data_IF_316208529952
#
_entry.id   IF_316208529952
#
_cell.length_a   1.000
_cell.length_b   1.000
_cell.length_c   1.000
_cell.angle_alpha   90.00
_cell.angle_beta   90.00
_cell.angle_gamma   90.00
#
_symmetry.space_group_name_H-M   'P 1'
#
loop_
_entity.id
_entity.type
_entity.pdbx_description
1 polymer ?
#
# COMPACT_ATOMS: atom_id res chain seq x y z
N UNK A 1 29.17 -23.00 -55.05
CA UNK A 1 29.85 -24.22 -54.56
C UNK A 1 30.00 -24.60 -53.32
N UNK A 2 29.26 -25.02 -52.26
CA UNK A 2 29.53 -25.45 -50.62
C UNK A 2 30.11 -24.46 -49.87
N UNK A 3 29.92 -24.26 -48.61
CA UNK A 3 29.04 -24.97 -47.77
C UNK A 3 29.05 -25.24 -46.55
N UNK A 4 28.70 -24.65 -45.61
CA UNK A 4 28.78 -25.76 -43.99
C UNK A 4 30.12 -26.14 -43.14
N UNK A 5 29.81 -25.73 -42.11
CA UNK A 5 28.82 -25.39 -41.15
C UNK A 5 29.44 -25.45 -39.55
N UNK A 6 28.36 -24.94 -38.56
CA UNK A 6 28.94 -25.89 -37.37
C UNK A 6 29.15 -24.67 -36.39
N UNK A 7 28.27 -23.33 -35.87
CA UNK A 7 27.40 -24.30 -34.25
C UNK A 7 28.76 -23.75 -33.53
N UNK A 8 28.80 -22.50 -31.69
CA UNK A 8 27.75 -22.16 -31.49
C UNK A 8 27.74 -21.68 -29.84
N UNK A 9 27.16 -20.53 -29.82
CA UNK A 9 27.36 -20.14 -28.43
C UNK A 9 28.67 -18.50 -27.60
N UNK A 10 28.04 -17.90 -27.19
CA UNK A 10 28.32 -16.76 -26.80
C UNK A 10 27.56 -15.67 -27.49
N UNK A 11 26.73 -14.84 -27.55
CA UNK A 11 26.69 -13.44 -28.16
C UNK A 11 25.29 -13.04 -27.23
N UNK A 12 25.61 -12.95 -25.88
CA UNK A 12 24.28 -11.52 -25.38
C UNK A 12 25.33 -11.18 -24.19
N UNK A 13 26.46 -11.01 -24.09
CA UNK A 13 26.83 -10.18 -22.84
C UNK A 13 28.42 -9.55 -23.53
N UNK A 14 27.93 -8.96 -25.09
CA UNK A 14 29.25 -7.94 -25.41
C UNK A 14 28.55 -6.81 -26.01
N UNK A 15 27.22 -6.11 -26.12
CA UNK A 15 26.78 -5.17 -26.58
C UNK A 15 26.98 -4.02 -26.02
N UNK A 16 26.59 -3.93 -24.62
CA UNK A 16 26.48 -3.23 -23.66
C UNK A 16 27.81 -2.07 -23.52
N UNK A 17 29.04 -3.03 -23.47
CA UNK A 17 30.78 -2.80 -23.50
C UNK A 17 31.50 -1.94 -24.42
N UNK A 18 30.71 -2.40 -25.93
CA UNK A 18 31.44 -1.79 -26.70
C UNK A 18 30.47 -0.24 -27.12
N UNK A 19 29.53 -0.07 -27.05
CA UNK A 19 29.30 1.48 -26.76
C UNK A 19 29.87 2.81 -26.14
N UNK A 20 30.99 1.93 -25.29
CA UNK A 20 31.93 3.13 -24.70
C UNK A 20 33.21 3.23 -25.36
N UNK A 21 33.55 2.17 -25.92
CA UNK A 21 34.41 2.65 -26.40
C UNK A 21 34.67 3.58 -28.16
N UNK A 22 33.68 3.50 -28.96
CA UNK A 22 33.76 3.99 -30.04
C UNK A 22 33.69 5.37 -30.06
N UNK A 23 33.37 6.24 -29.19
CA UNK A 23 33.09 7.69 -28.66
C UNK A 23 34.61 8.39 -28.58
N UNK A 24 35.69 7.17 -28.69
CA UNK A 24 37.31 7.82 -28.59
C UNK A 24 37.90 7.57 -29.87
N UNK A 25 37.12 7.01 -31.25
CA UNK A 25 38.18 6.89 -32.15
C UNK A 25 38.12 7.24 -33.57
N UNK A 26 36.77 9.20 -33.29
CA UNK A 26 36.76 9.51 -34.79
C UNK A 26 37.04 11.01 -34.66
N UNK A 27 38.01 11.18 -33.89
CA UNK A 27 39.22 12.60 -34.21
C UNK A 27 40.02 11.50 -34.69
N UNK A 28 40.24 11.53 -36.03
CA UNK A 28 41.45 11.71 -37.43
C UNK A 28 41.05 11.39 -38.42
N UNK A 29 41.09 12.27 -39.31
CA UNK A 29 41.45 12.69 -40.88
C UNK A 29 40.50 11.57 -41.64
N UNK A 30 40.12 12.07 -42.72
CA UNK A 30 40.07 13.27 -43.53
C UNK A 30 41.21 12.78 -44.76
N UNK A 31 40.35 12.59 -46.15
CA UNK A 31 41.08 12.91 -47.22
C UNK A 31 40.01 12.20 -48.36
N UNK A 32 39.59 12.83 -49.51
CA UNK A 32 38.33 12.56 -50.29
C UNK A 32 39.78 11.69 -52.37
N UNK A 33 38.79 11.44 -53.09
CA UNK A 33 37.72 10.92 -53.67
C UNK A 33 37.98 10.23 -54.74
N UNK A 34 37.04 9.18 -54.66
CA UNK A 34 37.11 8.25 -56.04
C UNK A 34 36.25 6.73 -55.42
N UNK A 35 35.23 6.74 -56.96
CA UNK A 35 34.84 5.15 -57.34
C UNK A 35 33.33 5.02 -56.56
N UNK A 36 32.52 4.86 -56.92
CA UNK A 36 30.70 4.73 -57.51
C UNK A 36 31.38 2.80 -57.39
N UNK A 37 31.13 2.36 -55.72
CA UNK A 37 31.19 0.84 -55.41
C UNK A 37 30.34 0.61 -54.66
N UNK A 38 29.39 -0.80 -54.88
CA UNK A 38 28.41 -1.60 -54.05
C UNK A 38 27.99 -1.19 -52.59
N UNK A 39 28.53 0.24 -51.84
CA UNK A 39 27.88 0.52 -50.67
C UNK A 39 26.51 0.79 -50.77
N UNK A 40 26.08 1.69 -51.72
CA UNK A 40 24.56 2.12 -51.99
C UNK A 40 23.68 1.38 -52.27
N UNK A 41 23.91 -0.20 -52.20
CA UNK A 41 23.08 -1.48 -52.34
C UNK A 41 22.43 -1.96 -50.89
N UNK A 42 23.77 -1.58 -49.95
CA UNK A 42 23.27 -2.47 -48.47
C UNK A 42 23.40 -1.47 -47.38
N UNK A 43 23.39 -0.02 -47.48
CA UNK A 43 22.72 0.63 -47.09
C UNK A 43 21.00 0.79 -46.92
N UNK A 44 20.59 0.67 -48.19
CA UNK A 44 19.36 0.60 -48.50
C UNK A 44 18.69 -0.50 -47.80
N UNK A 45 18.86 -1.69 -47.79
CA UNK A 45 18.99 -3.01 -47.14
C UNK A 45 19.30 -3.15 -45.51
N UNK A 46 20.32 -2.40 -45.10
CA UNK A 46 20.26 -2.15 -43.80
C UNK A 46 19.37 -1.47 -42.96
N UNK A 47 19.04 -0.05 -43.99
CA UNK A 47 17.45 0.62 -43.30
C UNK A 47 16.21 0.01 -43.41
N UNK A 48 15.84 -1.26 -44.80
CA UNK A 48 14.95 -2.30 -44.68
C UNK A 48 14.93 -3.46 -43.35
N UNK A 49 16.39 -3.35 -43.27
CA UNK A 49 16.49 -4.52 -41.60
C UNK A 49 16.21 -3.79 -40.59
N UNK A 50 16.55 -2.23 -40.64
CA UNK A 50 16.57 -1.64 -39.18
C UNK A 50 14.92 -1.34 -38.88
N UNK A 51 14.13 -0.74 -40.06
CA UNK A 51 12.47 -0.68 -39.73
C UNK A 51 11.55 -2.27 -39.62
N UNK A 52 12.33 -3.31 -40.22
CA UNK A 52 11.93 -4.39 -40.12
C UNK A 52 12.05 -5.04 -39.21
N UNK A 53 13.22 -5.00 -38.36
CA UNK A 53 13.17 -5.34 -36.80
C UNK A 53 12.89 -4.54 -35.96
N UNK A 54 12.75 -3.11 -36.22
CA UNK A 54 11.60 -2.21 -35.26
C UNK A 54 10.27 -2.82 -35.20
N UNK A 55 9.76 -3.02 -36.51
CA UNK A 55 8.39 -3.17 -36.93
C UNK A 55 7.87 -4.46 -36.80
N UNK A 56 9.01 -5.75 -36.51
CA UNK A 56 8.95 -7.02 -36.39
C UNK A 56 8.60 -7.58 -34.61
N UNK A 57 8.88 -6.44 -33.87
CA UNK A 57 8.74 -6.20 -32.34
C UNK A 57 7.66 -6.19 -31.76
N UNK A 58 5.84 -5.99 -32.37
CA UNK A 58 5.04 -6.12 -31.86
C UNK A 58 4.97 -7.19 -32.28
N UNK A 59 3.93 -7.98 -31.89
CA UNK A 59 2.92 -9.74 -31.64
C UNK A 59 4.18 -10.40 -31.01
N UNK A 60 5.00 -10.37 -30.14
CA UNK A 60 5.52 -11.87 -29.13
C UNK A 60 3.63 -11.83 -28.73
N UNK A 61 3.17 -13.04 -28.96
CA UNK A 61 1.98 -13.24 -28.53
C UNK A 61 1.59 -13.30 -26.66
N UNK A 62 1.32 -12.45 -26.65
CA UNK A 62 1.02 -11.78 -25.03
C UNK A 62 0.35 -13.08 -24.07
N UNK A 63 1.50 -13.26 -23.43
CA UNK A 63 1.12 -14.56 -22.22
C UNK A 63 0.09 -14.81 -21.59
N UNK A 64 -1.13 -15.59 -22.36
CA UNK A 64 -2.55 -15.35 -21.99
C UNK A 64 -2.56 -16.12 -20.58
N UNK A 65 -1.89 -16.54 -19.75
CA UNK A 65 -1.98 -17.36 -18.39
C UNK A 65 -1.30 -16.60 -17.58
N UNK A 66 -1.53 -16.53 -16.28
CA UNK A 66 -1.20 -15.88 -15.24
C UNK A 66 -0.15 -16.67 -14.83
N UNK A 67 0.68 -16.05 -14.47
CA UNK A 67 2.13 -16.78 -13.90
C UNK A 67 1.80 -17.50 -12.60
N UNK A 68 1.10 -17.27 -11.94
CA UNK A 68 0.30 -17.87 -10.99
C UNK A 68 -0.14 -19.03 -10.99
N UNK A 69 -0.77 -18.95 -12.26
CA UNK A 69 -1.78 -20.11 -12.55
C UNK A 69 -1.09 -21.41 -12.92
N UNK A 70 -0.02 -20.65 -13.99
CA UNK A 70 1.01 -21.44 -14.58
C UNK A 70 1.96 -22.42 -13.85
N UNK A 71 2.25 -21.98 -12.52
CA UNK A 71 2.96 -22.50 -10.99
C UNK A 71 1.63 -23.50 -10.66
N UNK A 72 0.68 -22.97 -10.13
CA UNK A 72 -0.08 -24.36 -9.47
C UNK A 72 -0.36 -25.19 -10.58
N UNK A 73 -0.60 -25.01 -11.46
CA UNK A 73 -1.02 -25.71 -12.55
C UNK A 73 0.17 -27.07 -13.05
N UNK A 74 1.38 -26.41 -12.93
CA UNK A 74 2.69 -27.56 -13.27
C UNK A 74 2.72 -28.74 -11.76
N UNK A 75 1.99 -27.86 -10.28
CA UNK A 75 2.22 -28.91 -9.31
C UNK A 75 1.08 -29.77 -9.26
N UNK A 76 -0.50 -28.98 -9.41
CA UNK A 76 -1.39 -29.95 -9.76
C UNK A 76 -1.37 -30.83 -10.94
N UNK A 77 -0.86 -30.77 -11.84
CA UNK A 77 -0.28 -31.89 -12.96
C UNK A 77 0.24 -32.56 -12.76
N UNK A 78 0.91 -32.63 -11.85
CA UNK A 78 2.44 -33.72 -11.03
C UNK A 78 1.63 -34.80 -10.43
N UNK A 79 0.65 -34.03 -9.78
CA UNK A 79 -0.31 -34.95 -8.53
C UNK A 79 -2.09 -35.23 -9.62
N UNK A 80 -2.05 -34.79 -10.84
CA UNK A 80 -3.39 -35.18 -11.20
C UNK A 80 -4.54 -34.49 -11.17
N UNK A 81 -4.53 -33.26 -10.37
CA UNK A 81 -5.76 -32.94 -10.21
C UNK A 81 -6.20 -31.63 -10.57
N UNK A 82 -7.37 -30.98 -10.13
CA UNK A 82 -8.23 -30.10 -10.96
C UNK A 82 -7.93 -28.91 -10.26
N UNK A 83 -7.88 -28.13 -11.44
CA UNK A 83 -8.04 -25.99 -11.17
C UNK A 83 -8.97 -25.33 -11.56
N UNK A 84 -9.35 -24.56 -10.55
CA UNK A 84 -9.95 -23.82 -10.53
C UNK A 84 -9.90 -22.45 -11.58
N UNK A 85 -10.56 -21.85 -12.39
CA UNK A 85 -9.65 -20.66 -13.36
C UNK A 85 -10.96 -20.01 -13.89
N UNK A 86 -10.76 -18.52 -13.81
CA UNK A 86 -11.27 -17.29 -14.78
C UNK A 86 -11.04 -17.42 -16.02
N UNK A 87 -11.94 -18.30 -17.10
CA UNK A 87 -11.80 -17.67 -18.26
C UNK A 87 -11.97 -16.68 -19.07
N UNK A 88 -11.33 -15.66 -19.65
CA UNK A 88 -11.88 -14.85 -20.26
C UNK A 88 -11.49 -15.00 -21.69
N UNK A 89 -13.03 -14.64 -22.77
CA UNK A 89 -13.37 -14.89 -24.27
C UNK A 89 -13.29 -13.63 -24.68
N UNK A 90 -13.04 -13.40 -26.15
CA UNK A 90 -13.82 -12.33 -27.02
C UNK A 90 -14.81 -13.08 -27.44
N UNK A 91 -15.27 -11.89 -28.34
CA UNK A 91 -16.70 -12.00 -29.08
C UNK A 91 -16.42 -13.70 -30.42
N UNK A 92 -17.08 -14.05 -29.36
CA UNK A 92 -17.02 -15.59 -29.83
C UNK A 92 -16.02 -16.69 -29.86
N UNK A 93 -16.56 -17.49 -29.17
CA UNK A 93 -15.83 -18.93 -28.96
C UNK A 93 -15.72 -19.78 -29.71
N UNK A 94 -14.47 -20.32 -30.31
CA UNK A 94 -14.04 -20.91 -31.66
C UNK A 94 -14.65 -22.20 -31.15
N UNK A 95 -15.21 -23.09 -32.23
CA UNK A 95 -15.31 -24.34 -32.26
C UNK A 95 -14.51 -25.52 -31.39
N UNK A 96 -13.21 -24.75 -31.54
CA UNK A 96 -12.10 -25.97 -30.90
C UNK A 96 -12.66 -25.43 -28.91
N UNK A 97 -12.60 -24.50 -28.68
CA UNK A 97 -12.44 -23.97 -27.40
C UNK A 97 -13.97 -24.72 -26.77
N UNK A 98 -14.85 -24.30 -27.72
CA UNK A 98 -16.15 -25.19 -27.39
C UNK A 98 -16.22 -26.60 -27.23
N UNK A 99 -15.19 -27.31 -27.96
CA UNK A 99 -15.32 -29.06 -27.87
C UNK A 99 -14.35 -29.30 -26.52
N UNK A 100 -13.11 -28.07 -26.24
CA UNK A 100 -12.33 -28.31 -25.12
C UNK A 100 -13.37 -28.15 -23.89
N UNK A 101 -14.09 -27.18 -23.57
CA UNK A 101 -14.99 -26.77 -22.51
C UNK A 101 -16.18 -27.95 -22.33
N UNK A 102 -16.53 -28.73 -23.25
CA UNK A 102 -17.37 -30.06 -23.17
C UNK A 102 -17.21 -30.92 -23.09
N UNK A 103 -15.91 -31.35 -22.78
CA UNK A 103 -14.97 -32.81 -22.43
C UNK A 103 -15.76 -33.07 -21.28
N UNK A 104 -16.12 -34.32 -21.10
CA UNK A 104 -16.30 -34.46 -19.31
C UNK A 104 -15.61 -34.39 -18.54
N UNK A 105 -14.45 -34.17 -18.55
CA UNK A 105 -13.47 -33.74 -17.39
C UNK A 105 -13.42 -32.45 -17.21
N UNK A 106 -13.93 -31.23 -17.75
CA UNK A 106 -14.11 -29.66 -17.59
C UNK A 106 -15.67 -29.37 -17.19
N UNK A 107 -15.56 -28.98 -16.36
CA UNK A 107 -17.06 -28.44 -15.58
C UNK A 107 -16.91 -27.03 -15.98
N UNK A 108 -17.53 -26.22 -16.12
CA UNK A 108 -18.32 -25.16 -15.72
C UNK A 108 -18.77 -24.58 -14.28
N UNK A 109 -18.07 -24.13 -13.83
CA UNK A 109 -18.73 -23.70 -12.61
C UNK A 109 -19.59 -22.40 -12.55
N UNK A 110 -19.41 -21.13 -13.26
CA UNK A 110 -19.99 -20.34 -13.51
C UNK A 110 -20.08 -19.32 -15.15
N UNK A 111 -21.00 -18.34 -15.22
CA UNK A 111 -20.54 -17.52 -16.45
C UNK A 111 -21.05 -16.09 -16.13
N UNK A 112 -20.03 -15.59 -16.40
CA UNK A 112 -20.52 -13.93 -16.35
C UNK A 112 -20.27 -13.07 -18.08
N UNK A 113 -21.54 -13.18 -18.03
CA UNK A 113 -21.68 -12.11 -19.79
C UNK A 113 -21.15 -11.14 -19.70
N UNK A 114 -21.77 -10.36 -18.76
CA UNK A 114 -21.48 -9.05 -18.74
C UNK A 114 -20.21 -8.74 -18.87
N UNK A 115 -19.32 -9.69 -18.45
CA UNK A 115 -17.31 -9.44 -18.18
C UNK A 115 -17.00 -10.17 -19.61
N UNK A 116 -17.46 -10.91 -20.37
CA UNK A 116 -16.77 -11.69 -21.41
C UNK A 116 -16.03 -12.74 -20.89
N UNK A 117 -16.70 -13.20 -19.57
CA UNK A 117 -15.71 -14.16 -18.36
C UNK A 117 -16.92 -15.59 -18.06
N UNK A 118 -15.83 -16.41 -17.82
CA UNK A 118 -16.44 -17.89 -17.65
C UNK A 118 -15.61 -18.35 -16.39
N UNK A 119 -16.11 -19.11 -14.94
CA UNK A 119 -15.40 -19.67 -14.66
C UNK A 119 -15.31 -21.34 -14.83
N UNK A 120 -14.53 -21.95 -15.08
CA UNK A 120 -14.22 -23.19 -15.37
C UNK A 120 -13.27 -24.00 -14.23
N UNK A 121 -13.73 -25.57 -14.35
CA UNK A 121 -12.78 -26.19 -13.21
C UNK A 121 -12.79 -27.05 -14.21
N UNK A 122 -11.15 -27.86 -14.26
CA UNK A 122 -10.17 -28.42 -15.25
C UNK A 122 -9.09 -29.37 -14.79
N UNK A 123 -8.51 -30.19 -15.25
CA UNK A 123 -7.65 -30.95 -14.89
C UNK A 123 -6.62 -29.60 -15.22
N UNK A 124 -5.75 -29.89 -14.42
CA UNK A 124 -4.16 -28.68 -14.72
C UNK A 124 -3.70 -29.14 -15.70
N UNK A 125 -3.20 -30.08 -16.39
CA UNK A 125 -2.57 -30.47 -17.79
C UNK A 125 -3.59 -29.83 -18.73
N UNK A 126 -4.53 -29.08 -18.74
CA UNK A 126 -5.65 -28.55 -19.45
C UNK A 126 -5.72 -27.25 -19.79
N UNK A 127 -4.72 -26.53 -18.23
CA UNK A 127 -4.51 -25.39 -18.61
C UNK A 127 -3.77 -24.81 -20.03
N UNK A 128 -2.39 -24.74 -20.26
CA UNK A 128 -1.87 -24.53 -21.08
C UNK A 128 -2.97 -24.89 -22.48
N UNK A 129 -3.53 -25.67 -22.81
CA UNK A 129 -4.15 -25.95 -23.85
C UNK A 129 -5.65 -25.31 -24.03
N UNK A 130 -6.29 -24.24 -22.70
CA UNK A 130 -7.13 -23.15 -23.08
C UNK A 130 -6.30 -22.07 -23.69
N UNK A 131 -5.45 -21.51 -23.10
CA UNK A 131 -4.57 -20.33 -23.41
C UNK A 131 -4.46 -20.32 -25.01
N UNK A 132 -4.05 -21.48 -25.62
CA UNK A 132 -3.73 -21.55 -27.10
C UNK A 132 -4.93 -21.82 -28.08
N UNK A 133 -6.20 -21.53 -27.36
CA UNK A 133 -7.31 -21.48 -28.11
C UNK A 133 -7.98 -20.14 -28.49
N UNK A 134 -8.16 -20.11 -30.14
CA UNK A 134 -8.31 -18.88 -30.37
C UNK A 134 -9.87 -18.32 -29.75
N UNK A 135 -10.00 -17.42 -29.64
CA UNK A 135 -11.24 -16.43 -28.70
C UNK A 135 -10.58 -16.49 -27.12
N UNK A 136 -9.68 -16.89 -26.54
CA UNK A 136 -9.01 -16.83 -25.45
C UNK A 136 -8.24 -15.36 -25.40
N UNK A 137 -8.88 -14.79 -24.56
CA UNK A 137 -7.99 -13.81 -24.39
C UNK A 137 -6.84 -13.33 -23.04
N UNK A 138 -7.27 -14.43 -22.09
CA UNK A 138 -6.93 -14.44 -20.80
C UNK A 138 -7.26 -15.68 -20.08
N UNK A 139 -6.28 -16.68 -19.32
CA UNK A 139 -6.82 -17.33 -18.16
C UNK A 139 -5.85 -16.59 -16.94
N UNK A 140 -6.29 -16.76 -15.72
CA UNK A 140 -6.02 -16.68 -14.44
C UNK A 140 -6.41 -17.81 -13.35
N UNK A 141 -6.38 -17.77 -12.21
CA UNK A 141 -6.49 -19.23 -11.46
C UNK A 141 -7.86 -18.05 -10.77
N UNK A 142 -8.98 -19.03 -10.36
CA UNK A 142 -10.69 -18.38 -9.79
C UNK A 142 -10.08 -18.96 -8.21
N UNK A 143 -9.36 -17.64 -7.68
CA UNK A 143 -8.30 -17.32 -6.52
C UNK A 143 -9.43 -17.39 -5.48
N UNK A 144 -9.32 -17.80 -4.33
CA UNK A 144 -10.11 -17.56 -2.83
C UNK A 144 -9.90 -16.41 -2.57
N UNK A 145 -11.46 -15.63 -2.35
CA UNK A 145 -10.98 -14.13 -1.39
C UNK A 145 -11.27 -14.91 -0.34
N UNK A 146 -9.64 -14.39 0.56
CA UNK A 146 -10.08 -14.40 1.56
C UNK A 146 -9.95 -13.36 2.14
N UNK A 147 -10.19 -12.71 3.72
CA UNK A 147 -10.38 -11.49 4.76
C UNK A 147 -8.90 -11.41 4.50
N UNK A 148 -8.71 -10.00 4.28
CA UNK A 148 -7.05 -8.99 4.02
C UNK A 148 -7.38 -8.55 5.49
N UNK A 149 -5.38 -7.97 6.05
CA UNK A 149 -5.22 -7.28 6.85
C UNK A 149 -4.63 -7.95 7.96
N UNK A 150 -3.48 -8.05 8.12
CA UNK A 150 -2.95 -8.39 9.72
C UNK A 150 -1.58 -7.26 9.37
N UNK A 151 -2.12 -6.18 10.69
CA UNK A 151 -1.24 -5.17 10.89
C UNK A 151 0.28 -6.11 11.94
N UNK A 152 0.07 -6.43 12.52
CA UNK A 152 0.57 -6.87 13.98
C UNK A 152 1.55 -7.99 12.67
N UNK A 153 1.30 -8.93 11.94
CA UNK A 153 2.47 -10.28 11.49
C UNK A 153 3.19 -9.25 9.98
N UNK A 154 2.17 -8.73 9.37
CA UNK A 154 2.88 -7.92 8.08
C UNK A 154 3.62 -6.91 8.14
N UNK A 155 3.24 -6.15 9.15
CA UNK A 155 4.85 -5.37 9.98
C UNK A 155 6.43 -5.64 10.75
N UNK A 156 5.91 -7.10 11.28
CA UNK A 156 6.92 -7.98 11.77
C UNK A 156 6.76 -7.78 13.34
N UNK A 157 5.60 -7.18 13.95
CA UNK A 157 5.39 -7.03 15.05
C UNK A 157 5.52 -8.07 15.65
N UNK A 158 5.12 -9.02 15.45
CA UNK A 158 4.74 -10.41 15.79
C UNK A 158 6.11 -11.04 15.71
N UNK A 159 6.74 -11.04 15.03
CA UNK A 159 8.69 -11.51 14.91
C UNK A 159 9.25 -10.87 15.93
N UNK A 160 9.12 -9.42 16.33
CA UNK A 160 9.66 -8.69 17.21
C UNK A 160 9.35 -9.70 18.51
N UNK A 161 7.99 -9.63 18.78
CA UNK A 161 7.36 -10.28 19.91
C UNK A 161 7.44 -11.93 20.17
N UNK A 162 8.07 -12.27 19.34
CA UNK A 162 8.61 -13.79 19.42
C UNK A 162 10.35 -14.04 18.80
N UNK A 163 10.90 -13.11 18.73
CA UNK A 163 12.05 -13.16 18.15
C UNK A 163 12.81 -13.91 19.76
N UNK A 164 13.48 -14.81 19.57
CA UNK A 164 14.46 -15.27 20.32
C UNK A 164 15.91 -14.61 20.29
N UNK A 165 16.73 -13.91 21.08
CA UNK A 165 18.07 -13.35 20.70
C UNK A 165 18.03 -11.82 21.21
N UNK A 166 16.83 -11.38 21.68
CA UNK A 166 16.28 -9.96 22.00
C UNK A 166 16.18 -10.22 23.70
N UNK A 167 16.62 -9.47 24.66
CA UNK A 167 16.40 -9.37 26.06
C UNK A 167 15.28 -9.15 26.60
N UNK A 168 14.07 -9.02 25.40
CA UNK A 168 13.21 -7.95 25.71
C UNK A 168 11.65 -8.86 24.82
N UNK A 169 11.13 -9.60 26.20
CA UNK A 169 9.90 -10.17 25.75
C UNK A 169 8.81 -9.22 26.59
N UNK A 170 7.79 -9.24 26.05
CA UNK A 170 6.60 -8.56 27.23
C UNK A 170 6.31 -7.35 26.45
N UNK A 171 6.69 -7.26 25.19
CA UNK A 171 6.60 -5.54 24.33
C UNK A 171 5.11 -5.36 24.00
N UNK A 172 4.43 -4.96 24.76
CA UNK A 172 2.47 -4.61 24.52
C UNK A 172 2.52 -3.06 24.55
N UNK A 173 3.17 -2.38 24.98
CA UNK A 173 3.02 -0.51 24.94
C UNK A 173 2.43 -0.64 26.42
N UNK A 174 2.61 -1.47 27.59
CA UNK A 174 2.36 -0.73 28.31
C UNK A 174 3.04 -0.06 29.37
N UNK A 175 2.26 1.22 30.20
CA UNK A 175 2.61 2.22 30.50
C UNK A 175 2.77 3.37 29.58
N UNK A 176 2.52 3.69 27.94
CA UNK A 176 2.50 4.18 27.08
C UNK A 176 1.56 5.08 26.71
N UNK A 177 1.24 6.42 26.78
CA UNK A 177 -0.16 6.96 25.93
C UNK A 177 0.30 7.36 24.72
N UNK A 178 -0.50 6.85 23.60
CA UNK A 178 -1.17 7.56 22.28
C UNK A 178 -1.89 8.35 22.18
N UNK A 179 -1.76 9.74 21.98
CA UNK A 179 -2.61 10.46 21.96
C UNK A 179 -3.47 10.16 20.14
N UNK A 180 -4.59 10.34 19.25
CA UNK A 180 -4.91 9.78 18.44
C UNK A 180 -5.86 11.09 18.08
N UNK A 181 -6.02 11.50 17.20
CA UNK A 181 -6.05 12.78 16.64
C UNK A 181 -6.80 12.54 15.54
N UNK A 182 -8.59 12.50 15.62
CA UNK A 182 -9.50 11.93 14.67
C UNK A 182 -10.58 12.45 14.75
N UNK A 183 -11.47 11.54 14.63
CA UNK A 183 -12.89 11.62 14.72
C UNK A 183 -13.52 11.03 15.61
N UNK A 184 -12.66 10.56 16.29
CA UNK A 184 -13.71 9.84 18.14
C UNK A 184 -12.95 8.89 18.38
N UNK A 185 -13.14 7.95 18.90
CA UNK A 185 -13.25 6.76 19.45
C UNK A 185 -14.55 5.98 20.16
N UNK A 186 -15.09 4.42 19.67
CA UNK A 186 -16.23 3.72 20.33
C UNK A 186 -15.38 3.07 21.38
N UNK A 187 -14.96 3.97 22.49
CA UNK A 187 -14.53 3.34 23.86
C UNK A 187 -15.16 2.12 24.27
N UNK A 188 -16.14 2.15 24.09
CA UNK A 188 -17.37 0.83 24.16
C UNK A 188 -16.79 -0.68 23.49
N UNK A 189 -16.32 -0.19 22.41
CA UNK A 189 -15.89 -1.55 21.69
C UNK A 189 -14.60 -2.19 22.32
N UNK A 190 -14.86 -3.50 22.18
CA UNK A 190 -14.41 -4.69 22.97
C UNK A 190 -12.36 -4.38 23.31
N UNK A 191 -12.35 -4.24 21.87
CA UNK A 191 -10.93 -3.78 21.59
C UNK A 191 -10.19 -3.01 22.24
N UNK A 192 -10.51 -1.84 23.13
CA UNK A 192 -9.94 -0.67 23.63
C UNK A 192 -9.74 -1.30 25.08
N UNK A 193 -10.73 -2.61 25.57
CA UNK A 193 -10.66 -2.69 26.74
C UNK A 193 -9.39 -3.61 27.35
N UNK A 194 -8.91 -3.87 28.63
CA UNK A 194 -7.92 -4.37 29.67
C UNK A 194 -8.33 -5.89 29.77
N UNK A 195 -7.60 -6.71 30.48
CA UNK A 195 -7.83 -7.70 30.91
C UNK A 195 -8.67 -7.85 31.87
N UNK A 196 -9.56 -7.05 32.16
CA UNK A 196 -10.63 -7.05 33.58
C UNK A 196 -11.24 -6.07 32.61
N UNK A 197 -11.26 -5.96 31.71
CA UNK A 197 -13.10 -4.89 30.89
C UNK A 197 -12.88 -3.84 31.52
N UNK A 198 -11.53 -2.95 31.87
CA UNK A 198 -11.48 -1.74 32.41
C UNK A 198 -11.11 -1.29 30.92
N UNK A 199 -11.92 0.35 30.55
CA UNK A 199 -11.64 1.01 29.52
C UNK A 199 -9.74 1.55 29.38
N UNK A 200 -9.29 1.69 28.07
CA UNK A 200 -7.72 1.77 28.11
C UNK A 200 -7.87 2.87 27.37
N UNK A 201 -9.35 3.63 26.51
CA UNK A 201 -9.21 4.92 26.11
C UNK A 201 -9.19 6.07 27.63
N UNK A 202 -8.14 6.18 28.18
CA UNK A 202 -8.26 7.01 29.21
C UNK A 202 -8.20 8.30 29.41
N UNK A 203 -8.73 8.80 28.40
CA UNK A 203 -8.71 10.37 28.20
C UNK A 203 -9.62 10.11 26.95
N UNK A 204 -10.52 11.73 26.85
CA UNK A 204 -11.39 12.14 26.09
C UNK A 204 -11.76 13.51 25.62
N UNK A 205 -11.84 14.01 24.99
CA UNK A 205 -12.18 15.48 24.55
C UNK A 205 -12.33 15.70 23.12
N UNK A 206 -13.55 16.64 23.12
CA UNK A 206 -13.71 17.03 21.73
C UNK A 206 -13.09 18.55 21.64
N UNK A 207 -13.05 18.73 20.06
CA UNK A 207 -12.41 19.73 19.74
C UNK A 207 -13.04 21.00 18.47
N UNK A 208 -14.64 20.04 18.35
CA UNK A 208 -15.11 20.47 17.19
C UNK A 208 -16.06 20.96 17.35
N UNK A 209 -16.57 21.21 18.61
CA UNK A 209 -17.69 21.98 19.25
C UNK A 209 -18.99 20.78 18.92
N UNK A 210 -19.00 19.88 18.57
CA UNK A 210 -20.48 18.63 18.91
C UNK A 210 -20.39 18.03 19.70
N UNK A 211 -19.99 18.39 21.02
CA UNK A 211 -20.23 18.20 22.27
C UNK A 211 -20.22 16.56 22.63
N UNK A 212 -19.47 15.94 21.56
CA UNK A 212 -19.36 14.65 21.75
C UNK A 212 -17.77 14.08 21.65
N UNK A 213 -17.29 12.59 22.30
CA UNK A 213 -16.42 11.88 22.29
C UNK A 213 -16.27 10.62 21.17
N UNK A 214 -17.46 9.98 20.86
CA UNK A 214 -17.63 8.98 20.26
C UNK A 214 -17.22 8.75 18.61
N UNK A 215 -17.43 7.87 18.12
CA UNK A 215 -17.00 8.27 16.59
C UNK A 215 -18.30 7.44 15.52
N UNK A 216 -19.39 8.76 15.40
CA UNK A 216 -20.24 8.52 14.58
C UNK A 216 -19.62 8.47 12.93
N UNK A 217 -18.21 8.51 12.54
CA UNK A 217 -17.30 8.72 11.19
C UNK A 217 -17.01 7.32 11.16
N UNK A 218 -15.98 6.95 12.38
CA UNK A 218 -15.95 5.50 12.27
C UNK A 218 -14.47 5.23 11.81
N UNK A 219 -13.90 6.31 11.04
CA UNK A 219 -12.19 6.16 11.16
C UNK A 219 -11.11 6.34 12.23
N UNK A 220 -11.57 7.12 13.22
CA UNK A 220 -10.94 7.10 14.63
C UNK A 220 -10.56 5.77 15.23
N UNK A 221 -11.76 5.23 15.70
CA UNK A 221 -12.25 3.70 16.04
C UNK A 221 -11.03 2.82 15.16
N UNK A 222 -10.83 2.67 13.92
CA UNK A 222 -10.17 1.52 13.18
C UNK A 222 -8.36 2.22 13.41
N UNK A 223 -8.49 3.50 13.31
CA UNK A 223 -6.96 4.08 13.67
C UNK A 223 -6.25 3.87 14.40
N UNK A 224 -7.52 3.91 15.63
CA UNK A 224 -6.85 3.59 17.48
C UNK A 224 -6.71 2.12 17.65
N UNK A 225 -7.21 1.39 16.84
CA UNK A 225 -7.31 -0.27 17.23
C UNK A 225 -5.95 -0.67 16.34
N UNK A 226 -5.46 0.18 15.26
CA UNK A 226 -4.99 -0.68 14.82
C UNK A 226 -3.17 -0.22 15.35
N UNK A 227 -3.65 1.27 15.89
CA UNK A 227 -2.00 1.34 17.38
C UNK A 227 -2.19 0.37 18.58
N UNK A 228 -3.16 0.02 19.20
CA UNK A 228 -3.28 0.01 20.17
C UNK A 228 -4.61 -1.16 20.44
N UNK A 229 -5.15 -2.31 19.70
CA UNK A 229 -6.96 -3.20 19.98
C UNK A 229 -5.72 -4.12 20.43
N UNK A 230 -6.49 -4.80 21.62
CA UNK A 230 -6.18 -5.65 22.20
C UNK A 230 -6.21 -7.22 21.83
N UNK A 231 -6.47 -7.32 20.98
CA UNK A 231 -6.72 -8.65 20.44
C UNK A 231 -7.59 -9.29 20.67
N UNK A 232 -8.96 -8.97 21.40
CA UNK A 232 -9.62 -10.08 22.32
C UNK A 232 -11.01 -10.52 21.07
N UNK A 233 -10.63 -10.08 19.79
CA UNK A 233 -11.48 -10.12 18.50
C UNK A 233 -10.77 -11.09 17.26
N UNK A 234 -11.66 -11.90 16.88
CA UNK A 234 -11.39 -12.77 16.47
C UNK A 234 -9.44 -13.81 16.20
N UNK A 235 -9.87 -14.21 17.59
CA UNK A 235 -8.46 -14.93 17.97
C UNK A 235 -7.37 -14.51 18.06
N UNK A 236 -7.44 -13.11 18.62
CA UNK A 236 -5.94 -12.07 17.77
C UNK A 236 -5.79 -11.85 16.29
N UNK A 237 -6.33 -12.15 15.56
CA UNK A 237 -6.26 -11.71 13.62
C UNK A 237 -6.27 -10.64 13.58
N UNK A 238 -7.17 -9.26 14.85
CA UNK A 238 -6.79 -7.78 14.36
C UNK A 238 -6.15 -7.47 15.59
N UNK A 239 -4.88 -7.84 16.06
CA UNK A 239 -4.14 -7.08 17.13
C UNK A 239 -3.56 -6.11 16.77
N UNK A 240 -3.71 -5.32 17.66
CA UNK A 240 -3.11 -3.62 17.47
C UNK A 240 -1.52 -4.08 17.60
N UNK A 241 -0.73 -2.68 17.50
CA UNK A 241 0.66 -2.98 17.48
C UNK A 241 0.79 -2.88 18.85
N UNK A 242 0.74 -2.38 19.83
CA UNK A 242 0.91 -1.59 21.41
C UNK A 242 -0.54 -2.28 22.27
N UNK A 243 -0.92 -3.58 22.17
CA UNK A 243 -2.19 -3.82 22.59
C UNK A 243 -2.51 -3.57 23.87
N UNK A 244 -1.34 -3.32 24.90
CA UNK A 244 -1.85 -2.47 26.33
C UNK A 244 -1.13 -1.05 26.17
N UNK A 245 -1.16 -0.02 25.65
CA UNK A 245 -0.75 1.17 25.43
C UNK A 245 -2.11 1.96 25.81
N UNK A 246 -2.10 2.72 26.74
CA UNK A 246 -3.45 3.39 27.23
C UNK A 246 -3.53 4.45 25.53
N UNK A 247 -4.78 4.74 25.16
CA UNK A 247 -5.35 5.54 24.58
C UNK A 247 -5.74 6.75 24.57
N UNK A 248 -5.41 8.01 23.93
CA UNK A 248 -5.91 9.50 24.55
C UNK A 248 -6.47 9.58 23.32
N UNK A 249 -7.62 10.21 23.16
CA UNK A 249 -8.82 10.65 22.47
C UNK A 249 -8.78 11.94 21.94
N UNK A 250 -8.47 12.42 21.17
CA UNK A 250 -8.56 13.92 20.91
C UNK A 250 -9.27 14.13 19.46
N UNK A 251 -10.72 14.51 19.28
CA UNK A 251 -11.64 14.75 18.28
C UNK A 251 -11.62 16.01 17.74
N UNK A 252 -11.13 15.65 16.94
CA UNK A 252 -10.86 17.10 16.01
C UNK A 252 -11.36 17.24 14.23
N UNK A 253 -11.76 15.98 14.18
CA UNK A 253 -12.78 15.45 12.89
C UNK A 253 -14.08 15.30 13.68
N UNK A 254 -14.92 16.39 12.63
CA UNK A 254 -16.63 16.02 13.13
C UNK A 254 -17.47 14.87 12.16
N UNK A 255 -18.47 14.72 12.43
CA UNK A 255 -19.44 14.03 12.29
C UNK A 255 -19.32 13.22 11.01
N UNK A 256 -18.83 14.28 9.64
CA UNK A 256 -18.64 13.79 8.62
C UNK A 256 -17.17 13.77 8.64
N UNK A 257 -16.38 13.27 8.82
CA UNK A 257 -15.10 13.25 8.68
C UNK A 257 -13.93 13.98 8.62
N UNK A 258 -14.70 15.66 8.42
CA UNK A 258 -13.86 16.84 8.45
C UNK A 258 -13.83 17.71 9.62
N UNK A 259 -12.55 18.47 9.21
CA UNK A 259 -12.47 19.30 10.49
C UNK A 259 -12.12 20.44 9.82
N UNK A 260 -11.42 21.82 11.28
CA UNK A 260 -10.43 22.52 10.69
C UNK A 260 -8.66 22.72 11.54
N UNK A 261 -8.35 23.17 11.21
CA UNK A 261 -6.82 23.78 11.24
C UNK A 261 -6.68 23.73 12.76
N UNK A 262 -7.67 25.20 13.00
CA UNK A 262 -7.98 25.04 14.31
C UNK A 262 -7.76 24.34 15.88
N UNK A 263 -8.87 23.00 15.49
CA UNK A 263 -9.31 21.70 15.99
C UNK A 263 -7.81 21.16 16.02
N UNK A 264 -7.13 21.18 14.93
CA UNK A 264 -5.90 19.89 15.29
C UNK A 264 -5.25 20.88 16.03
N UNK A 265 -4.61 22.52 16.27
CA UNK A 265 -3.82 23.09 16.52
C UNK A 265 -4.15 23.23 18.38
N UNK A 266 -5.74 23.32 18.40
CA UNK A 266 -6.09 23.13 19.99
C UNK A 266 -5.82 21.78 20.43
N UNK A 267 -5.82 20.79 19.63
CA UNK A 267 -5.28 19.20 20.23
C UNK A 267 -3.85 19.23 20.68
N UNK A 268 -3.29 19.47 19.67
CA UNK A 268 -2.09 19.51 19.77
C UNK A 268 -1.53 20.29 20.88
N UNK A 269 -1.75 21.27 21.17
CA UNK A 269 -1.54 22.34 22.49
C UNK A 269 -1.98 22.11 23.67
N UNK A 270 -3.42 21.09 23.56
CA UNK A 270 -3.59 20.27 24.88
C UNK A 270 -2.32 19.11 25.08
N UNK A 271 -2.24 17.83 24.01
CA UNK A 271 -1.44 17.56 23.97
C UNK A 271 0.03 17.44 24.73
N UNK A 272 0.44 19.12 24.09
CA UNK A 272 2.32 19.14 25.22
C UNK A 272 1.73 19.89 26.30
N UNK A 273 0.79 20.26 26.93
CA UNK A 273 0.13 20.37 28.36
C UNK A 273 -0.10 19.36 29.43
N UNK A 274 -0.93 18.42 28.54
CA UNK A 274 -0.98 17.11 29.18
C UNK A 274 -0.53 15.71 29.17
N UNK A 275 1.09 15.58 27.83
CA UNK A 275 1.81 14.70 27.87
C UNK A 275 2.65 13.84 28.89
N UNK A 276 2.58 14.47 30.13
CA UNK A 276 3.31 14.01 31.02
C UNK A 276 2.40 13.48 32.37
N UNK A 277 1.08 14.22 32.30
CA UNK A 277 -0.40 13.80 33.26
C UNK A 277 -0.80 12.06 32.67
N UNK A 278 -0.82 12.39 31.17
CA UNK A 278 -1.05 10.98 30.78
C UNK A 278 -0.19 9.97 30.14
N UNK A 279 1.02 10.33 30.50
CA UNK A 279 2.49 9.97 29.99
C UNK A 279 2.62 9.74 28.25
N UNK A 280 1.87 10.68 27.68
CA UNK A 280 1.97 10.63 26.09
C UNK A 280 3.32 10.51 25.67
N UNK A 281 3.83 9.75 24.77
CA UNK A 281 4.57 9.54 24.41
C UNK A 281 4.61 9.79 22.63
N UNK A 282 3.34 9.85 22.09
CA UNK A 282 3.32 9.23 20.67
C UNK A 282 2.02 9.97 20.45
N UNK A 283 2.19 10.62 19.30
CA UNK A 283 0.91 11.55 19.00
C UNK A 283 1.09 11.02 17.43
N UNK A 284 -0.02 10.42 17.38
CA UNK A 284 -0.64 10.05 15.75
C UNK A 284 -1.30 10.83 14.96
N UNK A 285 -1.28 11.35 13.96
CA UNK A 285 -1.64 12.10 12.98
C UNK A 285 -2.36 11.50 11.45
N UNK A 286 -3.32 10.41 11.80
CA UNK A 286 -4.05 9.79 10.21
C UNK A 286 -4.53 11.01 9.46
N UNK A 287 -4.68 12.09 9.33
CA UNK A 287 -5.13 13.42 9.07
C UNK A 287 -4.25 13.86 8.39
N UNK A 288 -4.65 15.11 7.39
CA UNK A 288 -4.31 15.82 6.78
C UNK A 288 -4.60 17.08 6.28
N UNK A 289 -4.08 18.41 5.83
CA UNK A 289 -4.45 19.22 5.06
C UNK A 289 -3.72 19.72 3.69
N UNK A 290 -3.94 20.46 3.14
CA UNK A 290 -3.16 20.71 1.57
C UNK A 290 -1.59 21.48 2.37
N UNK A 291 -0.86 20.63 1.93
CA UNK A 291 0.47 21.50 1.85
C UNK A 291 0.66 22.55 0.71
N UNK A 292 0.13 23.39 1.29
CA UNK A 292 0.47 25.25 0.57
C UNK A 292 1.68 25.93 1.16
N UNK A 293 1.35 26.44 2.49
CA UNK A 293 2.62 26.96 3.36
C UNK A 293 3.61 25.75 3.08
N UNK A 294 5.34 26.94 3.58
CA UNK A 294 6.54 25.73 3.66
C UNK A 294 6.04 24.95 5.18
N UNK A 295 6.69 23.90 5.11
CA UNK A 295 6.78 24.19 6.76
C UNK A 295 7.42 24.67 7.75
N UNK A 296 7.87 25.45 7.46
CA UNK A 296 8.76 26.90 8.53
C UNK A 296 7.46 27.70 8.67
N UNK A 297 6.28 27.67 8.10
CA UNK A 297 5.13 28.55 8.29
C UNK A 297 3.74 27.83 8.31
N UNK A 298 3.90 26.99 7.72
CA UNK A 298 2.39 26.11 8.33
C UNK A 298 2.68 25.84 9.93
N UNK A 299 1.40 26.52 10.50
CA UNK A 299 1.06 26.52 11.90
C UNK A 299 0.74 25.24 12.48
N UNK A 300 0.67 23.97 11.43
CA UNK A 300 0.22 22.87 12.11
C UNK A 300 1.77 21.96 12.18
N UNK A 301 2.69 22.24 11.28
CA UNK A 301 4.31 22.17 11.09
C UNK A 301 4.96 22.48 12.04
N UNK A 302 4.68 24.00 12.64
CA UNK A 302 5.03 24.27 13.36
C UNK A 302 4.80 23.41 15.18
N UNK A 303 3.51 23.49 15.30
CA UNK A 303 2.97 22.54 16.21
C UNK A 303 3.46 21.38 16.71
N UNK A 304 3.55 20.67 14.99
CA UNK A 304 4.41 19.43 15.45
C UNK A 304 5.69 19.26 15.65
N UNK A 305 6.79 20.37 15.40
CA UNK A 305 8.44 20.34 15.79
C UNK A 305 8.07 20.71 17.42
N UNK A 306 7.07 21.70 17.53
CA UNK A 306 6.93 21.56 19.50
C UNK A 306 6.74 20.51 20.11
N UNK A 307 6.03 19.72 19.48
CA UNK A 307 6.22 18.56 20.50
C UNK A 307 6.84 17.32 20.20
N UNK A 308 7.67 17.56 19.50
CA UNK A 308 8.69 16.72 19.07
C UNK A 308 9.89 16.94 19.81
N UNK A 309 9.99 18.56 19.52
CA UNK A 309 11.28 19.04 20.20
C UNK A 309 10.86 18.99 22.01
N UNK A 310 9.62 18.76 22.73
CA UNK A 310 9.41 18.27 23.56
C UNK A 310 9.25 16.98 23.93
N UNK A 311 10.11 16.08 23.38
CA UNK A 311 10.64 14.45 23.35
C UNK A 311 9.15 13.72 22.97
N UNK A 312 8.60 13.91 22.22
CA UNK A 312 7.12 13.22 21.67
C UNK A 312 7.29 12.61 20.58
N UNK A 313 7.21 11.18 19.92
CA UNK A 313 7.04 10.76 18.50
C UNK A 313 5.72 11.34 18.46
N UNK A 314 5.64 11.87 16.87
CA UNK A 314 4.68 12.33 15.98
C UNK A 314 4.91 11.69 14.67
N UNK A 315 3.74 10.81 14.61
CA UNK A 315 3.48 9.80 13.15
C UNK A 315 2.25 10.69 12.22
N UNK A 316 2.81 11.43 11.51
CA UNK A 316 1.76 11.39 10.39
C UNK A 316 1.80 10.84 8.58
N UNK A 317 0.54 10.85 8.60
CA UNK A 317 -0.13 10.00 7.49
C UNK A 317 0.75 11.20 6.00
N UNK A 318 1.24 9.92 5.20
CA UNK A 318 1.54 10.90 4.03
C UNK A 318 0.57 11.88 2.89
N UNK A 319 -0.38 11.10 3.08
CA UNK A 319 -2.02 11.76 2.10
C UNK A 319 -1.81 10.72 1.25
N UNK A 320 -3.31 10.65 0.89
CA UNK A 320 -3.71 9.92 -0.48
C UNK A 320 -3.74 10.44 -1.73
N UNK A 321 -3.28 11.10 -2.24
CA UNK A 321 -3.31 11.84 -3.11
C UNK A 321 -1.86 11.96 -4.57
N UNK A 322 -1.77 10.10 -4.07
CA UNK A 322 -0.99 9.87 -5.04
C UNK A 322 -1.02 9.50 -6.92
N UNK A 323 -2.57 9.85 -6.97
CA UNK A 323 -2.90 9.63 -8.52
C UNK A 323 -3.45 10.77 -8.81
N UNK A 324 -4.19 11.41 -10.03
CA UNK A 324 -5.29 11.99 -10.19
C UNK A 324 -6.32 11.33 -10.79
N UNK A 325 -7.40 12.13 -11.04
CA UNK A 325 -8.79 11.76 -11.68
C UNK A 325 -8.55 10.35 -12.96
N UNK A 326 -7.16 10.83 -13.81
CA UNK A 326 -7.49 9.72 -14.83
C UNK A 326 -6.22 8.52 -14.31
N UNK A 327 -6.11 8.30 -12.82
CA UNK A 327 -5.35 7.45 -12.84
C UNK A 327 -3.35 7.45 -13.00
N UNK A 328 -3.12 8.91 -13.62
CA UNK A 328 -1.49 8.67 -13.26
C UNK A 328 -1.28 9.22 -12.45
N UNK A 329 0.17 8.83 -12.15
CA UNK A 329 0.88 9.11 -11.10
C UNK A 329 0.73 10.53 -10.40
N UNK A 330 0.74 11.22 -9.38
CA UNK A 330 1.37 12.49 -9.14
C UNK A 330 2.28 12.38 -7.85
N UNK A 331 3.34 13.05 -8.03
CA UNK A 331 4.85 13.50 -7.89
C UNK A 331 4.18 14.66 -6.85
N UNK A 332 4.93 15.05 -5.39
CA UNK A 332 5.06 16.22 -4.54
C UNK A 332 3.54 16.60 -3.58
N UNK A 333 2.88 15.47 -3.29
CA UNK A 333 1.72 15.76 -2.82
C UNK A 333 1.50 14.93 -1.11
N UNK A 334 2.51 15.11 -0.72
CA UNK A 334 2.86 14.89 0.38
C UNK A 334 2.03 16.36 1.18
N UNK A 335 1.18 16.10 2.32
CA UNK A 335 0.07 16.53 3.34
C UNK A 335 0.66 17.33 4.23
N UNK A 336 0.23 18.59 4.45
CA UNK A 336 0.83 18.61 6.41
C UNK A 336 -0.31 17.99 7.10
N UNK A 337 0.38 17.44 8.09
CA UNK A 337 1.81 17.90 8.69
C UNK A 337 3.02 16.67 8.86
N UNK A 338 2.49 15.71 7.63
CA UNK A 338 3.55 15.01 6.91
C UNK A 338 5.04 15.35 6.23
N UNK A 339 4.70 17.12 5.50
CA UNK A 339 5.55 17.71 5.36
C UNK A 339 6.21 18.38 6.29
N UNK A 340 6.14 18.20 7.54
CA UNK A 340 7.31 18.64 8.80
C UNK A 340 8.42 18.02 8.37
N UNK A 341 9.54 18.23 8.76
CA UNK A 341 11.14 17.40 8.68
C UNK A 341 10.88 16.77 10.13
N UNK A 342 10.54 17.29 10.99
CA UNK A 342 10.85 16.26 12.54
C UNK A 342 10.14 15.15 12.93
N UNK A 343 8.27 15.13 12.01
CA UNK A 343 7.22 14.09 11.97
C UNK A 343 8.31 12.60 11.24
N UNK A 344 7.53 11.90 11.95
CA UNK A 344 7.10 10.17 10.79
C UNK A 344 6.61 10.44 10.32
N UNK A 345 6.82 10.26 8.94
CA UNK A 345 5.77 10.65 7.70
C UNK A 345 5.39 9.52 7.31
N UNK A 346 4.02 8.70 7.16
CA UNK A 346 4.41 6.91 6.59
C UNK A 346 3.38 6.87 5.82
N UNK A 347 4.12 6.75 4.40
CA UNK A 347 3.35 6.13 3.30
C UNK A 347 2.62 4.78 3.59
N UNK A 348 1.58 4.48 2.33
CA UNK A 348 0.72 2.56 2.47
C UNK A 348 1.38 1.62 1.84
N UNK A 349 2.11 0.60 2.25
CA UNK A 349 1.57 -0.57 1.30
C UNK A 349 1.09 -1.48 1.05
N UNK A 350 0.91 -1.54 -0.15
CA UNK A 350 -0.26 -2.91 -0.53
C UNK A 350 0.43 -4.09 -0.10
N UNK A 351 0.10 -4.95 1.35
CA UNK A 351 0.65 -6.32 1.24
C UNK A 351 0.36 -7.66 0.65
N UNK A 352 -1.03 -6.83 -0.08
CA UNK A 352 -1.47 -8.21 -0.77
C UNK A 352 -1.95 -9.45 0.00
N UNK A 353 -1.85 -9.48 1.18
CA UNK A 353 -2.41 -9.98 2.39
C UNK A 353 -1.03 -11.46 2.62
N UNK A 354 -0.28 -10.79 2.15
CA UNK A 354 0.83 -12.38 2.27
C UNK A 354 1.86 -11.96 3.59
N UNK A 355 2.24 -12.84 4.28
CA UNK A 355 3.51 -12.60 5.02
C UNK A 355 4.49 -12.01 4.29
N UNK A 356 4.93 -12.37 3.27
CA UNK A 356 6.32 -12.12 2.33
C UNK A 356 6.02 -10.62 1.93
N UNK A 357 7.33 -9.78 2.08
CA UNK A 357 7.73 -8.74 2.21
C UNK A 357 7.93 -7.97 0.84
N UNK A 358 8.55 -9.57 -0.15
CA UNK A 358 8.94 -9.44 -1.16
C UNK A 358 8.11 -8.48 -2.18
N UNK A 359 6.61 -8.77 -2.49
CA UNK A 359 5.97 -8.70 -2.95
C UNK A 359 4.66 -7.64 -2.44
N UNK A 360 5.21 -6.65 -1.50
CA UNK A 360 4.58 -5.91 -1.11
C UNK A 360 5.02 -4.49 -1.98
N UNK A 361 3.75 -3.51 -2.46
CA UNK A 361 4.43 -2.97 -3.45
C UNK A 361 3.19 -1.41 -2.66
N UNK A 362 3.96 -0.05 -2.93
CA UNK A 362 3.37 0.82 -2.28
C UNK A 362 2.38 1.24 -2.98
N UNK A 363 1.34 1.48 -2.18
CA UNK A 363 -0.10 2.00 -2.63
C UNK A 363 -0.06 2.69 -3.95
N UNK A 364 -1.07 2.66 -4.74
CA UNK A 364 -1.34 3.48 -6.03
C UNK A 364 -1.86 4.77 -5.18
N UNK A 365 -2.92 5.02 -4.34
CA UNK A 365 -3.00 6.34 -3.78
C UNK A 365 -1.95 6.77 -2.61
N UNK A 366 -1.21 6.11 -2.64
CA UNK A 366 -0.33 6.82 -1.35
C UNK A 366 0.41 7.84 -1.82
N UNK A 367 0.69 9.22 -1.51
CA UNK A 367 1.40 10.53 -1.58
C UNK A 367 2.62 10.12 -1.74
N UNK A 368 3.51 10.75 -2.61
CA UNK A 368 4.83 10.89 -3.10
C UNK A 368 5.14 12.36 -3.26
N UNK A 369 6.36 11.79 -2.58
CA UNK A 369 7.57 13.23 -2.25
C UNK A 369 7.87 13.92 -3.48
N UNK A 370 8.51 14.60 -3.45
CA UNK A 370 9.15 15.33 -2.36
C UNK A 370 7.76 16.44 -1.92
N UNK A 371 8.71 17.16 -0.73
CA UNK A 371 7.22 17.96 -0.17
C UNK A 371 7.09 19.55 -0.74
N UNK A 372 6.24 20.02 -1.06
CA UNK A 372 6.07 20.65 -2.17
C UNK A 372 5.51 22.27 -1.64
N UNK A 373 5.40 22.18 -0.47
CA UNK A 373 4.82 23.67 0.58
C UNK A 373 6.03 24.25 0.18
N UNK A 374 5.70 26.07 0.02
CA UNK A 374 6.72 27.05 -0.33
C UNK A 374 6.30 28.15 0.45
N UNK A 375 7.09 29.20 0.30
CA UNK A 375 7.41 30.48 0.94
C UNK A 375 8.14 31.50 -0.33
N UNK A 376 7.35 32.89 0.02
CA UNK A 376 7.51 33.66 -1.35
C UNK A 376 8.62 34.66 -0.56
N UNK A 377 9.84 35.10 -0.96
CA UNK A 377 10.57 36.08 -0.36
C UNK A 377 10.41 37.65 -0.60
N UNK A 378 11.32 38.85 -0.73
CA UNK A 378 10.46 40.12 -0.77
C UNK A 378 11.06 40.29 -1.91
N UNK A 379 11.51 39.41 -2.77
CA UNK A 379 11.58 39.92 -4.44
C UNK A 379 10.39 38.93 -5.28
N UNK A 380 9.08 38.32 -4.45
CA UNK A 380 8.20 37.46 -5.10
C UNK A 380 8.80 35.89 -5.65
N UNK A 381 10.04 35.80 -4.79
CA UNK A 381 10.30 34.18 -5.88
C UNK A 381 9.68 33.18 -4.98
N UNK A 382 9.45 32.29 -5.44
CA UNK A 382 8.68 30.78 -4.63
C UNK A 382 9.74 30.03 -4.03
N UNK A 383 9.85 29.89 -3.26
CA UNK A 383 11.20 28.53 -2.56
C UNK A 383 10.20 27.27 -2.16
N UNK A 384 10.57 26.61 -3.22
CA UNK A 384 9.91 25.13 -2.55
C UNK A 384 10.81 24.15 -1.76
N UNK A 385 10.21 23.95 -0.53
CA UNK A 385 10.47 22.69 0.29
C UNK A 385 11.65 21.62 0.06
N UNK A 386 11.30 20.83 -1.06
CA UNK A 386 11.60 19.75 -1.47
C UNK A 386 12.35 18.93 -0.30
N UNK A 387 11.84 18.61 0.50
CA UNK A 387 12.17 17.33 1.20
C UNK A 387 11.69 16.38 1.23
N UNK A 388 12.43 15.12 1.39
CA UNK A 388 12.37 13.24 0.59
C UNK A 388 11.16 13.27 1.81
N UNK A 389 10.51 12.54 1.71
CA UNK A 389 9.34 12.14 2.51
C UNK A 389 8.31 11.30 0.96
N UNK A 390 7.67 10.50 1.88
CA UNK A 390 7.69 9.89 3.40
C UNK A 390 8.80 9.33 3.54
N UNK A 391 9.05 9.17 5.03
CA UNK A 391 10.08 8.59 5.38
C UNK A 391 10.30 7.17 5.44
N UNK A 392 9.16 6.64 5.55
CA UNK A 392 8.68 4.89 5.49
C UNK A 392 7.35 4.63 4.75
N UNK A 393 7.45 3.53 4.51
CA UNK A 393 5.76 3.05 4.21
C UNK A 393 5.62 1.36 5.39
N UNK A 394 4.15 1.28 5.62
CA UNK A 394 3.96 0.61 6.69
C UNK A 394 2.69 -0.27 5.80
N UNK A 395 2.08 -1.39 5.88
CA UNK A 395 0.58 -1.79 5.76
C UNK A 395 -0.46 -0.76 5.90
N UNK A 396 -1.17 -0.13 4.67
CA UNK A 396 -2.31 0.65 4.84
C UNK A 396 -3.33 0.28 3.85
N UNK A 397 -3.31 -1.18 3.06
CA UNK A 397 -4.18 -1.36 2.27
C UNK A 397 -5.13 -2.34 2.10
N UNK A 398 -6.48 -2.27 2.33
CA UNK A 398 -7.42 -3.10 3.17
C UNK A 398 -6.95 -4.12 4.31
N UNK A 399 -7.17 -2.84 5.64
CA UNK A 399 -6.60 -3.07 6.71
C UNK A 399 -8.00 -3.27 7.57
N UNK A 400 -8.47 -4.49 8.26
CA UNK A 400 -9.55 -4.88 9.06
C UNK A 400 -9.37 -4.28 10.26
N UNK A 401 -9.64 -3.27 11.06
CA UNK A 401 -9.91 -3.45 12.44
C UNK A 401 -10.93 -2.68 13.02
N UNK A 402 -10.64 -2.21 14.12
CA UNK A 402 -11.83 -2.17 15.21
C UNK A 402 -13.54 -0.91 13.92
N UNK A 403 -14.13 -1.25 13.63
CA UNK A 403 -16.09 -0.60 13.30
C UNK A 403 -16.12 -0.22 15.07
N UNK A 404 -16.44 1.18 14.64
CA UNK A 404 -17.78 1.96 15.82
C UNK A 404 -18.89 1.28 15.17
N UNK A 405 -20.05 1.39 16.29
CA UNK A 405 -21.41 0.42 16.10
C UNK A 405 -21.98 2.24 15.62
N UNK A 406 -22.72 1.21 14.18
CA UNK A 406 -23.22 2.27 13.53
C UNK A 406 -22.68 3.75 13.03
N UNK A 407 -21.18 3.37 12.42
CA UNK A 407 -20.51 4.87 11.62
C UNK A 407 -21.19 5.19 10.39
N UNK A 408 -21.15 6.38 9.97
CA UNK A 408 -21.25 6.92 8.78
C UNK A 408 -20.78 5.78 7.09
N UNK A 409 -19.37 5.25 7.31
CA UNK A 409 -18.79 4.85 6.44
C UNK A 409 -19.57 3.83 6.07
N UNK A 410 -19.83 2.55 7.01
CA UNK A 410 -20.11 1.71 7.24
C UNK A 410 -21.30 1.97 6.18
N UNK A 411 -21.87 2.41 6.78
CA UNK A 411 -23.86 3.25 6.59
C UNK A 411 -23.65 3.22 5.02
N UNK A 412 -22.91 4.22 4.99
CA UNK A 412 -23.02 4.49 3.53
C UNK A 412 -22.04 3.67 2.54
N UNK A 413 -21.16 3.10 2.66
CA UNK A 413 -20.91 1.88 2.20
C UNK A 413 -20.55 0.52 2.62
N UNK A 414 -22.15 -0.56 2.68
CA UNK A 414 -21.60 -1.83 3.68
C UNK A 414 -20.67 -2.18 3.34
N UNK A 415 -20.45 -2.70 2.12
CA UNK A 415 -19.14 -3.78 1.98
C UNK A 415 -17.89 -3.56 2.86
N UNK A 416 -17.72 -2.52 3.72
CA UNK A 416 -16.79 -2.14 4.22
C UNK A 416 -16.89 -2.77 5.71
N UNK A 417 -18.22 -3.35 5.89
CA UNK A 417 -18.21 -4.47 7.32
C UNK A 417 -17.07 -5.47 6.61
N UNK A 418 -16.42 -6.09 7.74
CA UNK A 418 -15.71 -7.12 7.71
C UNK A 418 -16.74 -8.51 8.18
N UNK A 419 -17.49 -8.32 8.56
CA UNK A 419 -18.61 -9.22 9.06
C UNK A 419 -17.93 -10.36 9.75
N UNK A 420 -16.90 -9.96 10.71
CA UNK A 420 -16.61 -10.24 11.71
C UNK A 420 -17.11 -11.16 13.25
N UNK A 421 -18.19 -10.08 13.44
CA UNK A 421 -19.41 -10.56 14.80
C UNK A 421 -20.42 -9.81 14.44
N UNK A 422 -21.05 -10.14 14.86
CA UNK A 422 -22.70 -9.64 14.71
C UNK A 422 -23.09 -8.73 16.31
N UNK A 423 -22.00 -8.73 16.66
CA UNK A 423 -22.08 -7.92 18.19
C UNK A 423 -21.47 -6.81 18.28
N UNK A 424 -22.55 -5.51 18.37
CA UNK A 424 -21.83 -4.20 17.92
C UNK A 424 -20.23 -3.49 18.79
N UNK A 425 -20.22 -4.23 19.76
CA UNK A 425 -18.67 -4.37 20.13
C UNK A 425 -17.84 -4.97 19.88
N UNK A 426 -17.70 -5.80 18.80
CA UNK A 426 -17.09 -6.38 18.34
C UNK A 426 -16.86 -6.56 16.92
N UNK A 427 -17.69 -5.81 16.29
CA UNK A 427 -17.48 -5.23 14.86
C UNK A 427 -16.41 -5.10 14.03
N UNK A 428 -16.02 -5.63 13.00
CA UNK A 428 -14.60 -4.77 12.14
C UNK A 428 -14.68 -4.30 10.88
N UNK A 429 -13.95 -3.42 10.37
CA UNK A 429 -14.54 -2.86 8.81
C UNK A 429 -12.83 -2.70 8.41
N UNK A 430 -13.62 -2.89 6.87
CA UNK A 430 -12.05 -2.57 6.06
C UNK A 430 -11.54 -0.57 5.74
N UNK A 431 -10.72 -0.60 6.02
CA UNK A 431 -10.37 0.40 5.23
C UNK A 431 -8.91 1.06 4.40
N UNK A 432 -8.27 2.02 4.04
CA UNK A 432 -7.39 1.97 3.09
C UNK A 432 -6.92 2.94 3.36
N UNK A 433 -5.77 3.76 3.62
CA UNK A 433 -5.55 5.03 3.75
C UNK A 433 -3.79 4.91 3.85
N UNK A 434 -3.03 6.19 3.61
CA UNK A 434 -1.67 6.16 4.38
C UNK A 434 -2.19 6.63 5.79
N UNK A 435 -3.73 6.83 6.14
CA UNK A 435 -4.58 7.28 7.83
C UNK A 435 -4.23 5.42 8.48
N UNK A 436 -4.36 4.51 7.79
CA UNK A 436 -4.50 3.18 8.37
C UNK A 436 -2.66 2.47 8.34
N UNK A 437 -1.93 3.34 7.60
CA UNK A 437 -0.62 2.70 8.19
C UNK A 437 0.19 3.50 8.80
N UNK A 438 0.28 4.99 8.93
CA UNK A 438 0.68 5.56 10.38
C UNK A 438 0.25 4.86 12.07
N UNK A 439 -0.78 4.67 12.32
CA UNK A 439 -1.38 3.68 13.58
C UNK A 439 -0.03 2.94 14.13
N UNK A 440 0.01 2.25 12.92
CA UNK A 440 0.99 0.76 12.56
C UNK A 440 2.33 1.19 13.21
N UNK A 441 2.85 2.53 12.70
CA UNK A 441 3.94 2.91 13.45
C UNK A 441 4.40 3.61 14.40
N UNK A 442 3.31 4.27 14.76
CA UNK A 442 2.79 5.03 15.93
C UNK A 442 2.77 3.56 17.03
N UNK A 443 2.18 2.73 17.20
CA UNK A 443 2.15 1.55 17.82
C UNK A 443 3.54 1.27 17.93
N UNK A 444 5.07 0.78 17.09
CA UNK A 444 5.65 0.86 17.19
C UNK A 444 6.74 1.16 17.64
N UNK A 445 6.34 2.47 17.35
CA UNK A 445 7.64 3.71 18.48
C UNK A 445 6.74 3.48 19.59
N UNK A 446 5.42 3.43 20.14
CA UNK A 446 5.61 3.04 21.46
C UNK A 446 6.15 1.70 21.88
N UNK A 447 6.10 0.50 21.58
CA UNK A 447 6.47 -0.64 21.94
C UNK A 447 8.33 -0.46 22.36
N UNK A 448 9.19 0.18 21.36
CA UNK A 448 10.45 0.91 21.22
C UNK A 448 10.73 1.44 22.18
N UNK A 449 9.53 2.62 22.81
CA UNK A 449 9.63 3.41 23.94
C UNK A 449 9.23 2.71 25.45
N UNK A 450 8.27 1.86 25.40
CA UNK A 450 8.54 0.74 26.24
C UNK A 450 9.99 0.30 26.63
N UNK A 451 10.60 -0.48 25.53
CA UNK A 451 11.99 -1.53 25.55
C UNK A 451 12.86 -0.16 25.80
N UNK A 452 12.86 1.36 25.57
CA UNK A 452 13.85 2.01 25.83
C UNK A 452 13.06 3.19 26.04
N UNK A 453 12.80 3.80 27.55
CA UNK A 453 12.68 4.82 27.52
C UNK A 453 13.19 6.31 28.23
N UNK A 454 14.25 6.12 27.59
CA UNK A 454 15.39 6.59 26.92
C UNK A 454 15.72 7.64 25.53
N UNK A 455 15.16 6.57 25.11
CA UNK A 455 14.86 6.99 23.05
C UNK A 455 14.17 8.26 22.92
#
# INVERSE_FOLDING_TARGET
>A
MEGIKVKQVRRHHAAAFLSLLALLASLCTGLAPGGASRAGIKLARLRTEATALSAAKQDEPAEKISSDLLEVARDACARGERVRVILQTGDGASASLAALLRRRDVRTAGRLPGLGARVVELPARLVERLSEQRGVRFVSLDRETVSFGHVSLTTGTDQVRTTAGTNVSGLDGTGIGIAVLDSGIDAKHTAFLDHNNGVRVVYSKDFTGEGRTDDPYGHGTHVASIAAGNGRISNAEYVGIAPAANVINLRVLGTQGTGRVSNILAALDWVLQNRALYNIRVANLSLGAPAVDSYKNDPVCQAVRKLVDAGLVVVAAAGNLGKDAAGNKIYGAIHSPGDEPSAITVGASNTFGTDYRSDDTVTTYSSRGPTRGYWTDAAGVRHHDNLVKPDLVAPGNKIIDAQSAGNLLVTQNPSLDANVSGSAQREQMYLNGTSMATPAVAGSAALLLQANPKL
#
